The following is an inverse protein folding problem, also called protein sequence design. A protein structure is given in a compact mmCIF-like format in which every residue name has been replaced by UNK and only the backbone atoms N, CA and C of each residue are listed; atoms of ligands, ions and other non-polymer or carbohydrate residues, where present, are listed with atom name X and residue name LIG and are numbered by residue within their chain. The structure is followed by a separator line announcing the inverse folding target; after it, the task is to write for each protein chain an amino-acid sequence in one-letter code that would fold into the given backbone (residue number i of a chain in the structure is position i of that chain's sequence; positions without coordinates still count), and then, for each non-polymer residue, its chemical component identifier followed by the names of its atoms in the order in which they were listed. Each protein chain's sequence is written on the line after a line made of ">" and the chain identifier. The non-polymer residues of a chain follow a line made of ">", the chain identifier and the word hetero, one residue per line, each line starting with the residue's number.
data_IF_653690880023
#
_entry.id   IF_653690880023
#
_cell.length_a   1.000
_cell.length_b   1.000
_cell.length_c   1.000
_cell.angle_alpha   90.00
_cell.angle_beta   90.00
_cell.angle_gamma   90.00
#
_symmetry.space_group_name_H-M   'P 1'
#
loop_
_entity.id
_entity.type
_entity.pdbx_description
1 polymer ?
#
# COMPACT_ATOMS: atom_id res chain seq x y z
N UNK A 1 15.95 -7.84 -12.29
CA UNK A 1 15.23 -6.71 -12.00
C UNK A 1 14.05 -6.76 -10.84
N UNK A 2 14.08 -5.92 -10.06
CA UNK A 2 13.97 -5.40 -8.96
C UNK A 2 12.06 -5.19 -8.76
N UNK A 3 11.17 -5.80 -8.41
CA UNK A 3 9.96 -6.03 -9.16
C UNK A 3 9.38 -5.87 -7.12
N UNK A 4 8.61 -4.90 -6.96
CA UNK A 4 7.39 -4.35 -5.29
C UNK A 4 6.47 -4.77 -6.19
N UNK A 5 5.80 -5.79 -4.86
CA UNK A 5 3.99 -5.87 -4.91
C UNK A 5 3.94 -4.92 -3.73
N UNK A 6 3.19 -3.87 -4.07
CA UNK A 6 2.21 -3.19 -2.76
C UNK A 6 1.12 -3.43 -2.89
N UNK A 7 0.29 -3.62 -1.63
CA UNK A 7 -1.32 -4.12 -0.94
C UNK A 7 -1.94 -3.53 -0.39
N UNK A 8 -2.80 -3.01 -1.10
CA UNK A 8 -3.86 -2.49 -0.64
C UNK A 8 -5.27 -2.74 0.15
N UNK A 9 -5.73 -2.22 0.97
CA UNK A 9 -6.81 -2.77 1.70
C UNK A 9 -8.23 -3.10 0.58
N UNK A 10 -8.34 -2.97 -0.38
CA UNK A 10 -9.63 -3.44 -1.27
C UNK A 10 -9.19 -5.22 -1.61
N UNK A 11 -10.72 -5.30 -1.45
CA UNK A 11 -10.98 -6.93 -1.99
C UNK A 11 -10.04 -7.95 -2.83
N UNK A 12 -9.58 -7.39 -3.79
CA UNK A 12 -8.82 -8.18 -4.52
C UNK A 12 -7.56 -9.27 -4.10
N UNK A 13 -7.00 -8.65 -3.09
CA UNK A 13 -5.80 -8.92 -2.10
C UNK A 13 -6.54 -10.17 -1.34
N UNK A 14 -7.85 -10.88 -1.18
CA UNK A 14 -8.37 -11.82 -0.05
C UNK A 14 -8.17 -13.14 -1.67
N UNK A 15 -7.82 -12.77 -2.36
CA UNK A 15 -8.21 -13.86 -3.77
C UNK A 15 -6.83 -14.23 -4.48
N UNK A 16 -5.80 -13.56 -3.63
CA UNK A 16 -4.73 -13.94 -4.73
C UNK A 16 -3.38 -14.53 -3.33
N UNK A 17 -3.66 -14.63 -2.07
CA UNK A 17 -2.59 -15.23 -1.42
C UNK A 17 -1.41 -16.37 -1.36
N UNK A 18 -1.63 -17.22 -2.79
CA UNK A 18 -0.90 -18.65 -3.29
C UNK A 18 0.04 -17.13 -4.20
N UNK A 19 -0.51 -16.55 -4.84
CA UNK A 19 0.82 -15.53 -6.09
C UNK A 19 1.38 -14.52 -4.88
N UNK A 20 0.82 -14.11 -3.89
CA UNK A 20 1.70 -13.50 -2.82
C UNK A 20 2.49 -13.73 -2.06
N UNK A 21 2.46 -15.42 -1.26
CA UNK A 21 3.10 -16.31 -1.38
C UNK A 21 4.56 -16.68 -1.55
N UNK A 22 4.27 -16.85 -3.56
CA UNK A 22 5.56 -17.35 -4.51
C UNK A 22 5.85 -15.97 -5.15
N UNK A 23 5.47 -14.59 -4.66
CA UNK A 23 6.21 -13.41 -4.87
C UNK A 23 7.54 -13.57 -4.82
N UNK A 24 8.27 -13.28 -5.45
CA UNK A 24 9.73 -13.52 -5.22
C UNK A 24 10.62 -12.36 -5.19
N UNK A 25 10.00 -10.61 -5.26
CA UNK A 25 10.38 -9.19 -5.32
C UNK A 25 9.84 -8.93 -4.04
N UNK A 26 10.25 -7.71 -3.32
CA UNK A 26 9.52 -6.61 -2.21
C UNK A 26 8.12 -7.29 -2.13
N UNK A 27 7.63 -7.30 -0.97
CA UNK A 27 6.27 -7.47 -0.63
C UNK A 27 6.00 -6.06 0.62
N UNK A 28 5.01 -4.76 0.40
CA UNK A 28 4.77 -3.74 0.78
C UNK A 28 3.53 -4.13 1.00
N UNK A 29 2.99 -4.37 2.16
CA UNK A 29 1.45 -4.08 2.48
C UNK A 29 1.10 -2.43 3.26
N UNK A 30 0.10 -2.13 2.86
CA UNK A 30 -0.72 -1.01 4.12
C UNK A 30 -1.27 -1.41 4.55
N UNK A 31 -1.53 -0.83 6.29
CA UNK A 31 -1.93 -1.10 7.39
C UNK A 31 -3.52 -1.91 7.31
N UNK A 32 -4.42 -1.80 6.59
CA UNK A 32 -5.35 -2.95 6.33
C UNK A 32 -5.17 -4.29 5.91
N UNK A 33 -4.16 -4.48 5.11
CA UNK A 33 -4.19 -5.80 4.36
C UNK A 33 -2.83 -6.64 5.00
N UNK A 34 -2.41 -5.73 5.87
CA UNK A 34 -0.65 -6.39 7.15
C UNK A 34 -1.60 -7.44 7.10
N UNK A 35 -2.69 -7.54 8.48
CA UNK A 35 -3.05 -8.71 9.34
C UNK A 35 -3.54 -9.70 8.06
N UNK A 36 -4.06 -9.27 7.14
CA UNK A 36 -4.97 -10.50 5.82
C UNK A 36 -4.47 -11.43 5.75
N UNK A 37 -3.20 -10.27 5.06
CA UNK A 37 -1.54 -11.16 4.73
C UNK A 37 -1.26 -12.14 5.65
N UNK A 38 -0.32 -11.91 6.37
CA UNK A 38 -0.14 -12.21 7.94
C UNK A 38 -0.58 -13.51 8.12
N UNK A 39 -1.86 -13.13 8.41
CA UNK A 39 -2.63 -14.79 8.96
C UNK A 39 -2.63 -16.00 7.45
N UNK A 40 -2.93 -15.59 6.41
CA UNK A 40 -2.43 -16.46 5.19
C UNK A 40 -0.95 -17.01 5.29
N UNK A 41 -0.52 -16.66 6.22
CA UNK A 41 1.48 -16.99 5.17
C UNK A 41 2.26 -15.92 4.36
N UNK A 42 1.49 -15.16 4.09
CA UNK A 42 2.35 -13.87 3.21
C UNK A 42 3.11 -12.88 4.44
N UNK A 43 4.56 -12.93 4.04
CA UNK A 43 5.43 -12.42 4.25
C UNK A 43 5.67 -11.03 3.99
N UNK A 44 4.75 -9.92 4.68
CA UNK A 44 5.43 -8.65 3.85
C UNK A 44 6.87 -8.09 4.83
N UNK A 45 7.68 -7.51 3.47
CA UNK A 45 9.13 -6.61 4.11
C UNK A 45 8.74 -5.66 5.03
N UNK A 46 7.98 -4.69 4.53
CA UNK A 46 7.20 -3.55 5.22
C UNK A 46 6.11 -3.41 5.16
N UNK A 47 5.56 -2.76 6.20
CA UNK A 47 3.76 -2.44 6.57
C UNK A 47 4.16 -0.71 6.39
N UNK A 48 3.55 -0.11 5.46
CA UNK A 48 3.49 1.70 5.65
C UNK A 48 1.66 1.65 6.29
N UNK A 49 1.74 2.72 7.30
CA UNK A 49 0.99 3.06 7.81
C UNK A 49 0.88 4.84 7.62
N UNK A 50 -0.03 5.50 7.46
CA UNK A 50 -0.05 7.02 7.18
C UNK A 50 -1.64 7.16 8.34
N UNK A 51 -1.54 6.65 9.17
CA UNK A 51 -3.43 6.85 9.83
C UNK A 51 -3.50 7.71 10.91
N UNK A 52 -4.12 8.63 11.08
CA UNK A 52 -3.88 9.77 11.48
C UNK A 52 -5.83 9.32 12.56
N UNK A 53 -6.41 8.66 12.69
CA UNK A 53 -7.45 8.34 12.92
C UNK A 53 -7.58 7.75 14.70
N UNK A 54 -8.11 8.07 15.41
CA UNK A 54 -8.42 8.11 17.19
C UNK A 54 -8.38 6.52 17.24
N UNK A 55 -8.63 5.37 16.91
CA UNK A 55 -8.99 4.36 17.48
C UNK A 55 -8.51 3.18 17.16
N UNK A 56 -8.67 2.58 18.77
CA UNK A 56 -7.61 1.78 18.93
C UNK A 56 -7.84 0.30 18.18
N UNK A 57 -8.98 0.25 17.42
CA UNK A 57 -9.45 -0.51 16.15
C UNK A 57 -8.22 -0.38 14.80
N UNK A 58 -7.41 0.00 15.61
CA UNK A 58 -6.22 0.06 14.18
C UNK A 58 -5.34 -1.19 14.90
N UNK A 59 -5.51 -1.57 15.81
CA UNK A 59 -4.55 -2.77 16.70
C UNK A 59 -5.35 -4.18 15.87
N UNK A 60 -6.34 -4.07 15.31
CA UNK A 60 -6.65 -5.08 14.71
C UNK A 60 -6.10 -5.50 13.45
N UNK A 61 -5.67 -4.20 12.84
CA UNK A 61 -4.83 -4.52 11.47
C UNK A 61 -3.33 -4.87 11.35
N UNK A 62 -3.21 -4.62 12.53
CA UNK A 62 -1.48 -5.35 13.45
C UNK A 62 -1.23 -6.46 13.69
N UNK A 63 -1.00 -7.89 13.71
CA UNK A 63 -0.48 -8.47 14.45
C UNK A 63 1.06 -8.44 14.97
N UNK A 64 0.99 -7.05 16.14
CA UNK A 64 2.25 -7.17 16.09
C UNK A 64 3.27 -8.07 16.25
N UNK A 65 2.73 -9.06 16.98
CA UNK A 65 3.91 -10.24 17.48
C UNK A 65 4.79 -10.99 16.10
N UNK A 66 3.66 -11.18 15.45
CA UNK A 66 4.05 -11.84 13.91
C UNK A 66 4.83 -10.74 13.81
N UNK A 67 4.65 -9.55 13.47
CA UNK A 67 5.47 -8.58 12.44
C UNK A 67 6.95 -8.39 13.18
N UNK A 68 6.96 -8.16 14.25
CA UNK A 68 7.95 -8.58 14.92
C UNK A 68 8.85 -10.39 14.62
N UNK A 69 8.21 -10.87 14.74
CA UNK A 69 8.53 -12.31 14.44
C UNK A 69 9.56 -12.56 13.06
N UNK A 70 8.50 -12.49 12.38
CA UNK A 70 8.80 -11.85 10.65
C UNK A 70 9.98 -10.72 10.19
N UNK A 71 10.22 -10.09 11.14
CA UNK A 71 11.16 -8.76 11.34
C UNK A 71 10.54 -7.78 10.22
N UNK A 72 9.66 -7.76 9.96
CA UNK A 72 8.95 -6.94 9.20
C UNK A 72 8.98 -5.29 9.37
N UNK A 73 9.41 -4.42 8.56
CA UNK A 73 9.34 -2.88 9.04
C UNK A 73 8.19 -2.14 8.63
N UNK A 74 8.22 -1.72 9.66
CA UNK A 74 6.88 -0.39 9.71
C UNK A 74 7.37 0.71 8.82
N UNK A 75 6.68 1.08 7.88
CA UNK A 75 6.99 2.92 7.81
C UNK A 75 5.65 3.29 8.02
N UNK A 76 6.49 4.68 8.58
CA UNK A 76 5.17 5.43 9.36
C UNK A 76 5.18 6.95 9.13
N UNK A 77 4.05 7.21 8.52
CA UNK A 77 3.77 8.80 7.79
C UNK A 77 3.88 10.20 9.22
N UNK A 78 4.27 11.12 8.91
CA UNK A 78 4.26 11.95 10.10
C UNK A 78 2.84 12.31 10.43
N UNK A 79 1.61 11.74 9.77
CA UNK A 79 0.11 11.54 10.34
C UNK A 79 0.51 10.43 11.48
N UNK A 80 1.15 10.13 11.48
CA UNK A 80 0.70 8.79 12.15
C UNK A 80 0.97 8.92 13.99
N UNK A 81 -0.04 8.42 14.72
CA UNK A 81 -0.83 9.05 15.92
C UNK A 81 0.59 8.36 16.74
N UNK A 82 1.15 9.25 18.13
CA UNK A 82 1.93 8.91 19.51
C UNK A 82 1.78 7.45 19.52
N UNK A 83 0.12 7.28 19.94
CA UNK A 83 -0.20 6.11 20.91
C UNK A 83 0.18 5.09 19.66
N UNK A 84 0.41 4.82 18.60
CA UNK A 84 0.58 3.52 17.51
C UNK A 84 2.26 3.56 17.27
N UNK A 85 2.90 5.09 17.47
CA UNK A 85 4.25 4.83 17.64
C UNK A 85 4.66 4.40 19.25
N UNK A 86 4.11 4.40 20.17
CA UNK A 86 3.91 3.89 21.38
C UNK A 86 4.27 2.40 21.15
N UNK A 87 2.88 1.36 21.00
CA UNK A 87 2.89 0.50 20.70
C UNK A 87 3.53 -0.18 20.01
N UNK A 88 5.05 0.18 18.63
CA UNK A 88 5.41 0.07 17.80
C UNK A 88 6.97 -0.06 19.06
N UNK A 89 7.05 0.78 19.68
CA UNK A 89 8.06 1.11 20.82
C UNK A 89 8.08 -0.21 21.63
N UNK A 90 7.16 -0.59 22.43
CA UNK A 90 6.56 -1.15 23.38
C UNK A 90 6.70 -2.57 22.83
N UNK A 91 6.15 -3.11 21.92
CA UNK A 91 6.62 -4.31 20.70
C UNK A 91 7.92 -4.35 20.09
N UNK A 92 8.59 -3.43 20.28
CA UNK A 92 10.21 -3.62 19.37
C UNK A 92 10.12 -3.63 18.46
N UNK A 93 8.81 -3.20 17.64
CA UNK A 93 8.78 -2.98 15.97
C UNK A 93 9.50 -2.43 15.64
N UNK A 94 10.78 -2.72 14.57
CA UNK A 94 12.07 -1.91 13.90
C UNK A 94 10.67 -0.64 12.92
N UNK A 95 10.66 0.10 13.32
CA UNK A 95 9.93 1.56 12.69
C UNK A 95 10.72 2.57 11.98
N UNK A 96 9.93 3.56 10.88
CA UNK A 96 10.90 4.46 10.45
C UNK A 96 9.69 5.41 10.26
N UNK A 97 10.29 6.79 10.22
CA UNK A 97 9.19 7.74 9.58
C UNK A 97 9.83 8.08 8.33
N UNK A 98 8.65 7.92 6.94
CA UNK A 98 8.64 8.35 6.05
C UNK A 98 8.04 10.04 6.07
N UNK A 99 9.00 11.00 5.37
CA UNK A 99 8.08 12.21 5.56
C UNK A 99 8.84 12.69 3.44
N UNK A 100 7.74 12.50 2.74
CA UNK A 100 7.87 12.59 1.92
C UNK A 100 8.12 14.26 1.11
N UNK A 101 9.31 14.06 0.40
CA UNK A 101 9.92 14.99 -0.41
C UNK A 101 9.05 15.44 -1.29
N UNK A 102 9.11 16.56 -1.67
CA UNK A 102 8.31 17.69 -2.62
C UNK A 102 7.16 17.43 -2.83
N UNK A 103 6.33 16.80 -2.18
CA UNK A 103 4.76 16.65 -1.61
C UNK A 103 4.63 17.25 -0.56
N UNK A 104 3.22 17.97 -0.75
CA UNK A 104 3.36 18.07 0.61
C UNK A 104 2.29 17.08 1.63
N UNK A 105 2.29 16.99 2.67
CA UNK A 105 1.88 15.46 3.23
C UNK A 105 0.45 15.00 2.99
N UNK A 106 -0.47 16.86 2.91
CA UNK A 106 -1.59 16.62 2.96
C UNK A 106 -2.19 16.14 1.07
N UNK A 107 -1.64 15.85 0.24
CA UNK A 107 -1.99 15.40 -0.65
C UNK A 107 -1.35 14.11 -0.96
N UNK A 108 -1.20 13.17 -0.17
CA UNK A 108 -1.42 11.71 -0.15
C UNK A 108 -2.49 11.30 0.40
N UNK A 109 -4.09 11.17 -0.16
CA UNK A 109 -5.05 11.29 0.46
C UNK A 109 -5.15 9.81 1.37
N UNK A 110 -4.27 8.71 0.97
CA UNK A 110 -4.67 7.30 1.61
C UNK A 110 -3.32 6.98 1.98
N UNK A 111 -3.00 5.80 2.89
CA UNK A 111 -2.25 5.41 2.93
C UNK A 111 -1.60 4.52 2.21
N UNK A 112 -2.23 3.98 1.02
CA UNK A 112 -1.66 3.70 -0.66
C UNK A 112 -1.31 4.53 -1.38
N UNK A 113 -1.62 5.76 -1.80
CA UNK A 113 -0.92 6.47 -2.05
C UNK A 113 1.02 6.91 -1.24
N UNK A 114 0.29 6.83 -0.29
CA UNK A 114 1.72 6.82 0.89
C UNK A 114 3.04 5.60 0.82
N UNK A 115 2.40 4.64 0.17
CA UNK A 115 2.97 3.21 0.36
C UNK A 115 3.74 3.28 -1.06
N UNK A 116 2.67 3.90 -2.71
CA UNK A 116 3.45 3.66 -3.62
C UNK A 116 4.54 5.15 -3.63
N UNK A 117 3.90 6.07 -3.26
CA UNK A 117 5.04 7.29 -3.45
C UNK A 117 6.86 6.98 -2.21
N UNK A 118 6.71 6.25 -1.19
CA UNK A 118 7.56 5.67 -0.39
C UNK A 118 8.40 4.67 -0.93
N UNK A 119 7.95 3.84 -2.24
CA UNK A 119 8.14 2.78 -2.72
C UNK A 119 9.21 3.27 -3.87
N UNK A 120 8.44 4.04 -4.79
CA UNK A 120 9.45 4.68 -5.86
C UNK A 120 10.26 5.62 -5.07
N UNK A 121 10.67 6.26 -4.26
CA UNK A 121 11.67 7.18 -4.09
C UNK A 121 13.17 6.51 -3.24
N UNK A 122 12.44 5.44 -2.06
CA UNK A 122 13.26 4.91 -1.11
C UNK A 122 13.69 3.49 -1.59
N UNK A 123 13.09 2.92 -2.24
CA UNK A 123 13.21 1.67 -3.16
C UNK A 123 13.85 1.70 -4.49
N UNK A 124 13.22 2.47 -4.92
CA UNK A 124 13.17 2.83 -6.76
C UNK A 124 13.31 1.64 -7.75
N UNK A 125 12.54 0.51 -7.69
CA UNK A 125 12.08 -0.62 -8.15
C UNK A 125 11.61 0.21 -9.49
N UNK A 126 12.77 -1.42 -11.03
CA UNK A 126 11.97 -1.28 -12.20
C UNK A 126 10.65 -0.87 -12.24
N UNK A 127 9.66 -1.71 -11.40
CA UNK A 127 8.22 -1.89 -11.30
C UNK A 127 7.84 -1.65 -10.04
N UNK A 128 6.04 -0.88 -10.33
CA UNK A 128 5.70 -1.57 -8.88
C UNK A 128 4.00 -2.18 -9.48
N UNK A 129 4.15 -2.96 -8.64
CA UNK A 129 2.94 -4.15 -8.81
C UNK A 129 1.60 -3.76 -7.75
N UNK A 130 0.15 -3.69 -7.98
CA UNK A 130 -0.35 -2.87 -7.15
C UNK A 130 -1.79 -3.85 -7.27
N UNK A 131 -1.92 -4.18 -5.71
CA UNK A 131 -3.09 -5.48 -5.62
C UNK A 131 -4.11 -4.84 -4.54
N UNK A 132 -5.18 -4.97 -4.58
CA UNK A 132 -5.73 -3.97 -3.59
C UNK A 132 -6.08 -2.98 -3.56
N UNK A 133 -6.13 -2.16 -4.68
CA UNK A 133 -6.86 -0.53 -5.08
C UNK A 133 -7.82 -0.45 -5.51
N UNK A 134 -8.50 -1.27 -5.49
CA UNK A 134 -10.32 -0.68 -5.94
C UNK A 134 -10.62 0.31 -5.87
N UNK A 135 -10.62 0.59 -4.00
CA UNK A 135 -11.06 1.82 -3.81
C UNK A 135 -12.96 1.76 -3.98
N UNK A 136 -13.30 0.48 -3.87
CA UNK A 136 -14.62 0.01 -3.98
C UNK A 136 -15.26 -0.69 -2.90
N UNK A 137 -16.47 -0.30 -2.24
CA UNK A 137 -17.35 -0.56 -1.06
C UNK A 137 -18.36 0.70 -0.55
N UNK A 138 -19.24 0.48 0.20
CA UNK A 138 -19.69 1.24 0.71
C UNK A 138 -18.65 2.28 1.92
N UNK A 139 -17.53 2.36 1.85
CA UNK A 139 -16.80 3.34 2.71
C UNK A 139 -16.64 4.96 1.79
N UNK A 140 -16.36 4.04 0.51
CA UNK A 140 -16.58 4.93 -0.53
C UNK A 140 -17.28 5.78 -0.83
N UNK A 141 -17.79 6.75 -1.00
CA UNK A 141 -19.23 7.51 -1.94
C UNK A 141 -18.26 8.19 -3.31
N UNK A 142 -19.04 8.37 -4.51
CA UNK A 142 -18.31 8.02 -5.66
C UNK A 142 -17.72 9.63 -5.47
N UNK A 143 -17.63 10.71 -4.76
CA UNK A 143 -17.48 11.71 -4.70
C UNK A 143 -15.42 11.68 -4.15
N UNK A 144 -15.27 10.79 -3.12
CA UNK A 144 -14.14 10.19 -2.28
C UNK A 144 -13.67 9.28 -3.31
N UNK A 145 -14.07 8.35 -4.35
CA UNK A 145 -13.26 8.04 -5.43
C UNK A 145 -12.75 8.42 -6.62
N UNK A 146 -13.59 9.72 -7.09
CA UNK A 146 -12.82 10.46 -8.14
C UNK A 146 -11.85 11.35 -7.81
N UNK A 147 -12.43 11.84 -6.51
CA UNK A 147 -11.10 12.62 -6.04
C UNK A 147 -9.64 11.98 -5.64
N UNK A 148 -10.05 10.79 -5.18
CA UNK A 148 -8.66 9.84 -5.07
C UNK A 148 -8.20 9.55 -6.39
N UNK A 149 -9.08 8.96 -7.33
CA UNK A 149 -8.20 8.54 -8.77
C UNK A 149 -7.94 10.19 -9.49
N UNK A 150 -8.66 11.02 -9.17
CA UNK A 150 -7.99 12.66 -9.78
C UNK A 150 -6.66 12.88 -9.07
N UNK A 151 -6.77 12.17 -7.90
CA UNK A 151 -5.31 13.21 -7.50
C UNK A 151 -3.99 11.89 -7.51
N UNK A 152 -4.55 10.92 -7.88
CA UNK A 152 -3.61 9.58 -8.03
C UNK A 152 -2.94 9.90 -9.30
N UNK A 153 -4.26 9.95 -10.57
CA UNK A 153 -3.25 10.08 -11.96
C UNK A 153 -2.87 11.52 -12.28
N UNK A 154 -2.98 12.48 -11.36
CA UNK A 154 -2.52 14.02 -11.64
C UNK A 154 -0.59 13.59 -10.81
N UNK A 155 -0.38 12.83 -9.96
CA UNK A 155 0.63 12.53 -9.63
C UNK A 155 1.40 11.35 -10.21
N UNK A 156 0.78 10.61 -11.07
CA UNK A 156 1.81 9.39 -11.69
C UNK A 156 1.61 10.14 -13.25
N UNK A 157 1.48 10.97 -13.69
CA UNK A 157 0.83 11.43 -15.07
C UNK A 157 2.58 11.53 -16.10
N UNK A 158 3.46 11.72 -15.32
CA UNK A 158 5.04 11.90 -15.59
C UNK A 158 5.97 10.87 -15.41
N UNK A 159 5.01 9.76 -14.95
CA UNK A 159 5.93 8.09 -14.68
C UNK A 159 5.74 7.26 -15.81
N UNK A 160 6.60 6.54 -16.64
CA UNK A 160 6.64 6.02 -17.20
C UNK A 160 5.22 4.94 -17.24
N UNK A 161 4.75 4.61 -18.69
CA UNK A 161 3.84 3.93 -18.32
C UNK A 161 3.79 2.50 -17.96
N UNK A 162 4.80 1.60 -18.34
CA UNK A 162 4.98 0.44 -17.49
C UNK A 162 5.45 0.80 -15.95
N UNK A 163 5.48 1.67 -15.54
CA UNK A 163 6.23 1.97 -14.01
C UNK A 163 4.90 1.21 -12.90
N UNK A 164 3.93 1.94 -13.61
CA UNK A 164 2.92 0.97 -12.52
C UNK A 164 2.04 0.02 -13.40
N UNK A 165 1.69 -1.40 -12.25
CA UNK A 165 0.94 -2.33 -12.83
C UNK A 165 -0.35 -2.67 -11.67
N UNK A 166 -0.74 -2.33 -12.60
CA UNK A 166 -2.60 -2.48 -11.82
C UNK A 166 -2.60 -4.18 -11.69
N UNK A 167 -2.97 -4.85 -10.37
CA UNK A 167 -3.48 -6.38 -10.44
C UNK A 167 -4.49 -6.35 -10.23
N UNK A 168 -5.20 -5.45 -9.03
CA UNK A 168 -6.45 -5.74 -8.69
C UNK A 168 -7.55 -5.77 -10.00
N UNK A 169 -8.49 -6.86 -9.57
CA UNK A 169 -9.42 -7.06 -10.52
C UNK A 169 -10.96 -6.03 -10.61
N UNK A 170 -10.25 -4.73 -10.90
CA UNK A 170 -11.49 -3.54 -10.79
C UNK A 170 -10.83 -2.27 -10.34
N UNK A 171 -11.45 -0.99 -10.38
CA UNK A 171 -11.97 -0.24 -9.50
C UNK A 171 -11.53 0.91 -9.82
N UNK A 172 -10.78 2.10 -8.73
CA UNK A 172 -10.62 3.01 -9.61
C UNK A 172 -9.19 3.09 -10.15
N UNK A 173 -7.99 2.81 -10.38
CA UNK A 173 -6.98 2.15 -11.92
C UNK A 173 -7.47 2.18 -12.85
N UNK A 174 -8.51 1.41 -13.00
CA UNK A 174 -9.67 1.02 -14.10
C UNK A 174 -9.55 1.90 -15.32
N UNK A 175 -9.29 2.35 -16.56
CA UNK A 175 -9.32 3.26 -17.41
C UNK A 175 -8.41 4.63 -17.57
N UNK A 176 -8.63 5.41 -18.33
CA UNK A 176 -8.27 6.34 -18.53
C UNK A 176 -8.62 7.65 -17.53
N UNK A 177 -7.67 8.13 -16.85
CA UNK A 177 -7.88 9.61 -15.97
C UNK A 177 -6.71 10.82 -16.70
N UNK A 178 -7.28 11.69 -17.32
CA UNK A 178 -6.11 12.83 -17.50
C UNK A 178 -5.20 12.18 -19.05
N UNK A 179 -5.52 11.29 -19.86
CA UNK A 179 -4.60 10.89 -20.81
C UNK A 179 -3.72 10.00 -20.60
N UNK A 180 -3.57 9.51 -18.93
CA UNK A 180 -2.71 8.24 -18.84
C UNK A 180 -3.84 7.05 -18.20
N UNK A 181 -3.31 5.75 -18.60
CA UNK A 181 -3.68 4.70 -17.88
C UNK A 181 -2.55 3.93 -17.31
N UNK A 182 -2.77 3.33 -16.24
CA UNK A 182 -2.29 2.43 -15.18
C UNK A 182 -2.21 0.78 -16.33
N UNK A 183 -1.13 0.63 -16.56
CA UNK A 183 -1.13 -0.70 -17.60
C UNK A 183 -1.63 -1.97 -16.33
N UNK A 184 -2.53 -2.99 -17.18
CA UNK A 184 -3.48 -3.65 -16.06
C UNK A 184 -2.45 -4.74 -16.57
N UNK A 185 -2.28 -5.89 -15.39
CA UNK A 185 -1.82 -7.18 -15.89
C UNK A 185 -2.17 -8.10 -14.59
N UNK A 186 -2.18 -9.03 -14.63
CA UNK A 186 -2.32 -10.40 -13.55
C UNK A 186 -1.64 -10.69 -12.99
N UNK A 187 -0.97 -10.90 -11.03
CA UNK A 187 -0.19 -10.75 -10.66
C UNK A 187 0.65 -12.17 -10.51
N UNK A 188 0.14 -13.05 -11.05
CA UNK A 188 0.64 -14.78 -12.01
C UNK A 188 1.74 -14.71 -12.69
N UNK A 189 1.42 -13.09 -13.66
CA UNK A 189 2.42 -13.02 -14.68
C UNK A 189 3.71 -12.50 -14.34
N UNK A 190 3.94 -12.26 -13.16
CA UNK A 190 5.11 -11.44 -12.03
C UNK A 190 5.75 -12.16 -11.34
N UNK A 191 5.68 -13.56 -11.07
CA UNK A 191 5.95 -14.62 -10.61
C UNK A 191 7.42 -15.50 -10.46
#
# INVERSE_FOLDING_TARGET
>A
MEQVLVIGGGPSHLLHFDECRSFKGIIVCCDRAAKAMTDQGVIPNYVVTAEAEKTLAMLEFFDLPKLKELKTEVITSECTRNELLEYFSKYKIKNRPYIPKNIEPTRLPDVGMTAIHWVKNELKPDNILLLGFEHVGNEYDEFTFRSWQGAFFGWVVEWPDEYLINCSEGGALYGKCRGKRVKEGKLKEYL
#
